data_IF_581149899926
#
_entry.id   IF_581149899926
#
_cell.length_a   1.000
_cell.length_b   1.000
_cell.length_c   1.000
_cell.angle_alpha   90.00
_cell.angle_beta   90.00
_cell.angle_gamma   90.00
#
_symmetry.space_group_name_H-M   'P 1'
#
loop_
_entity.id
_entity.type
_entity.pdbx_description
1 polymer ?
#
# COMPACT_ATOMS: atom_id res chain seq x y z
N UNK A 1 20.78 -4.95 -9.58
CA UNK A 1 19.41 -4.66 -9.47
C UNK A 1 18.45 -4.21 -10.55
N UNK A 2 17.77 -4.70 -10.98
CA UNK A 2 17.19 -4.26 -12.07
C UNK A 2 15.91 -3.22 -11.99
N UNK A 3 16.52 -1.93 -12.65
CA UNK A 3 16.04 -0.90 -12.34
C UNK A 3 14.06 -0.68 -13.22
N UNK A 4 13.97 -1.88 -14.24
CA UNK A 4 12.99 -1.65 -14.37
C UNK A 4 11.80 -2.38 -13.36
N UNK A 5 12.15 -3.03 -12.89
CA UNK A 5 11.67 -4.02 -11.92
C UNK A 5 11.25 -3.40 -10.72
N UNK A 6 11.94 -2.92 -10.01
CA UNK A 6 12.30 -1.78 -8.80
C UNK A 6 10.81 -0.68 -9.40
N UNK A 7 11.02 0.03 -10.48
CA UNK A 7 10.09 1.02 -10.70
C UNK A 7 8.93 0.45 -10.99
N UNK A 8 8.05 -1.08 -11.61
CA UNK A 8 7.62 -1.79 -11.91
C UNK A 8 6.96 -2.30 -10.15
N UNK A 9 8.02 -2.14 -9.09
CA UNK A 9 7.13 -2.51 -8.09
C UNK A 9 6.78 -1.45 -7.21
N UNK A 10 7.53 0.04 -7.83
CA UNK A 10 6.32 1.30 -7.50
C UNK A 10 5.37 1.53 -7.81
N UNK A 11 5.01 1.82 -8.80
CA UNK A 11 4.06 1.88 -9.87
C UNK A 11 2.63 0.42 -9.17
N UNK A 12 3.26 -0.98 -8.48
CA UNK A 12 2.31 -1.33 -8.19
C UNK A 12 1.74 -1.37 -7.02
N UNK A 13 2.78 -0.65 -6.01
CA UNK A 13 2.52 0.31 -4.59
C UNK A 13 1.46 1.35 -4.45
N UNK A 14 1.81 2.45 -5.63
CA UNK A 14 1.44 3.23 -5.74
C UNK A 14 -0.66 2.92 -6.02
N UNK A 15 -0.41 2.04 -6.77
CA UNK A 15 -1.69 1.46 -7.45
C UNK A 15 -2.87 0.72 -6.10
N UNK A 16 -1.50 0.00 -5.45
CA UNK A 16 -2.30 -0.65 -4.01
C UNK A 16 -2.97 0.56 -3.46
N UNK A 17 -2.35 2.01 -2.80
CA UNK A 17 -2.73 3.10 -2.26
C UNK A 17 -4.36 3.57 -3.09
N UNK A 18 -4.11 3.59 -4.15
CA UNK A 18 -5.06 4.43 -4.82
C UNK A 18 -6.30 3.25 -5.18
N UNK A 19 -6.24 1.80 -5.32
CA UNK A 19 -7.16 0.79 -4.86
C UNK A 19 -8.07 1.01 -3.36
N UNK A 20 -6.78 1.30 -2.49
CA UNK A 20 -7.72 1.70 -1.15
C UNK A 20 -8.42 2.99 -1.04
N UNK A 21 -7.61 4.17 -1.78
CA UNK A 21 -8.52 5.32 -1.65
C UNK A 21 -10.10 5.27 -2.26
N UNK A 22 -9.50 4.55 -3.45
CA UNK A 22 -11.04 4.28 -4.22
C UNK A 22 -12.40 2.82 -3.41
N UNK A 23 -11.80 2.16 -1.77
CA UNK A 23 -12.50 1.99 -1.81
C UNK A 23 -12.76 0.28 -2.06
N UNK A 24 -11.54 -0.32 -3.16
CA UNK A 24 -11.30 -1.37 -3.53
C UNK A 24 -10.47 -2.42 -2.80
N UNK A 25 -10.76 -2.84 -1.65
CA UNK A 25 -9.34 -3.85 -1.07
C UNK A 25 -8.94 -4.84 -1.34
N UNK A 26 -9.97 -5.83 -2.18
CA UNK A 26 -9.14 -6.58 -2.98
C UNK A 26 -8.34 -6.54 -4.11
N UNK A 27 -8.38 -5.45 -4.73
CA UNK A 27 -7.74 -4.61 -5.63
C UNK A 27 -6.54 -4.54 -5.18
N UNK A 28 -6.28 -3.52 -4.13
CA UNK A 28 -5.38 -2.75 -3.33
C UNK A 28 -4.52 -4.28 -2.70
N UNK A 29 -4.92 -5.12 -1.94
CA UNK A 29 -4.13 -6.21 -2.09
C UNK A 29 -3.23 -6.85 -2.54
N UNK A 30 -4.50 -7.24 -4.09
CA UNK A 30 -3.44 -7.96 -4.99
C UNK A 30 -2.10 -7.03 -5.68
N UNK A 31 -2.14 -5.69 -5.72
CA UNK A 31 -1.65 -4.77 -6.15
C UNK A 31 0.01 -4.32 -5.23
N UNK A 32 -0.24 -4.72 -3.52
CA UNK A 32 0.79 -4.51 -2.55
C UNK A 32 1.39 -6.05 -2.65
N UNK A 33 1.13 -7.31 -3.19
CA UNK A 33 1.79 -8.58 -3.45
C UNK A 33 2.48 -8.46 -4.69
N UNK A 34 1.79 -7.93 -5.84
CA UNK A 34 2.97 -7.68 -6.83
C UNK A 34 3.94 -6.47 -6.83
N UNK A 35 3.73 -5.44 -5.79
CA UNK A 35 4.32 -4.81 -5.19
C UNK A 35 6.12 -5.45 -4.46
N UNK A 36 5.70 -6.45 -3.63
CA UNK A 36 6.62 -6.96 -2.85
C UNK A 36 7.46 -8.55 -3.77
N UNK A 37 6.51 -8.88 -4.72
CA UNK A 37 6.80 -9.89 -5.68
C UNK A 37 8.33 -9.16 -6.59
N UNK A 38 7.42 -8.03 -7.12
CA UNK A 38 8.60 -6.97 -8.05
C UNK A 38 9.86 -6.53 -7.45
N UNK A 39 9.70 -5.93 -5.78
CA UNK A 39 10.90 -5.54 -4.84
C UNK A 39 11.75 -6.49 -4.88
N UNK A 40 13.23 -5.78 -5.01
CA UNK A 40 14.49 -6.02 -5.20
C UNK A 40 14.83 -6.20 -4.21
N UNK A 41 14.70 -4.92 -3.45
CA UNK A 41 15.81 -4.18 -2.15
C UNK A 41 14.85 -4.54 -0.67
N UNK A 42 13.85 -4.74 -0.83
CA UNK A 42 12.66 -4.95 0.11
C UNK A 42 12.10 -4.13 1.12
N UNK A 43 11.80 -2.80 0.43
CA UNK A 43 11.33 -1.34 0.20
C UNK A 43 9.84 -1.65 1.42
N UNK A 44 9.16 -2.70 0.24
CA UNK A 44 7.57 -2.69 0.46
C UNK A 44 7.52 -4.36 1.15
N UNK A 45 8.94 -4.84 1.49
CA UNK A 45 8.38 -6.03 2.62
C UNK A 45 7.19 -5.48 3.84
N UNK A 46 6.91 -4.95 4.24
CA UNK A 46 6.17 -4.11 5.07
C UNK A 46 4.41 -4.26 4.22
N UNK A 47 4.52 -3.93 3.87
CA UNK A 47 3.08 -2.99 2.41
C UNK A 47 1.95 -3.72 2.21
N UNK A 48 2.24 -5.15 2.47
CA UNK A 48 1.07 -6.63 1.87
C UNK A 48 0.47 -6.09 3.25
N UNK A 49 0.92 -6.54 4.63
CA UNK A 49 0.47 -6.50 6.03
C UNK A 49 0.01 -5.18 6.14
N UNK A 50 0.45 -4.15 5.58
CA UNK A 50 -0.40 -2.98 6.10
C UNK A 50 -1.57 -2.70 5.20
N UNK A 51 -1.27 -2.82 3.81
CA UNK A 51 -2.27 -2.97 2.98
C UNK A 51 -3.91 -3.70 3.07
N UNK A 52 -3.05 -4.94 4.18
CA UNK A 52 -4.52 -5.36 5.20
C UNK A 52 -5.06 -5.34 5.71
N UNK A 53 -4.07 -4.43 7.01
CA UNK A 53 -5.25 -3.84 8.04
C UNK A 53 -6.33 -2.69 7.19
N UNK A 54 -5.76 -1.81 6.41
CA UNK A 54 -6.57 -0.88 6.10
C UNK A 54 -7.48 -1.36 5.20
N UNK A 55 -7.31 -2.45 4.08
CA UNK A 55 -8.05 -3.23 3.59
C UNK A 55 -9.68 -4.03 4.49
N UNK A 56 -8.93 -4.52 5.48
CA UNK A 56 -9.92 -5.21 6.93
C UNK A 56 -11.36 -4.07 7.42
N UNK A 57 -10.53 -2.96 7.41
CA UNK A 57 -11.37 -1.80 8.09
C UNK A 57 -12.55 -1.83 7.11
N UNK A 58 -11.65 -0.99 5.51
CA UNK A 58 -13.14 -1.15 4.66
C UNK A 58 -13.88 -1.77 4.21
N UNK A 59 -13.27 -3.00 4.17
CA UNK A 59 -14.39 -4.53 4.33
C UNK A 59 -15.37 -4.15 5.79
N UNK A 60 -15.01 -3.88 6.69
CA UNK A 60 -15.87 -3.54 7.94
C UNK A 60 -16.43 -2.53 7.98
N UNK A 61 -16.89 -1.74 7.01
CA UNK A 61 -17.36 -0.40 6.73
C UNK A 61 -17.40 0.56 8.03
N UNK A 62 -15.82 0.26 8.40
CA UNK A 62 -15.96 1.08 9.72
C UNK A 62 -14.83 2.40 9.14
N UNK A 63 -14.16 3.57 9.81
CA UNK A 63 -13.39 4.60 9.20
C UNK A 63 -11.99 3.60 10.16
N UNK A 64 -10.96 3.88 8.73
CA UNK A 64 -9.43 3.36 8.78
C UNK A 64 -8.82 4.09 10.40
N UNK A 65 -8.88 2.79 10.75
CA UNK A 65 -8.05 3.10 12.14
C UNK A 65 -6.44 4.11 12.09
N UNK A 66 -6.31 4.83 12.80
CA UNK A 66 -5.02 5.75 12.84
C UNK A 66 -4.36 4.27 12.78
N UNK A 67 -4.16 3.63 14.21
CA UNK A 67 -3.01 2.62 13.81
C UNK A 67 -2.21 2.27 12.57
N UNK A 68 -3.82 1.65 11.57
CA UNK A 68 -3.10 0.94 10.33
C UNK A 68 -2.97 2.41 9.26
N UNK A 69 -3.13 3.47 9.85
CA UNK A 69 -2.96 4.35 8.62
C UNK A 69 -1.26 5.01 8.96
N UNK A 70 -1.06 4.80 10.20
CA UNK A 70 0.83 5.25 10.59
C UNK A 70 1.36 4.02 9.80
N UNK A 71 0.63 2.57 10.00
CA UNK A 71 1.58 1.41 9.40
C UNK A 71 1.50 1.49 7.86
N UNK A 72 0.66 1.82 7.41
CA UNK A 72 0.81 2.41 6.01
C UNK A 72 1.73 3.48 5.80
N UNK A 73 2.04 4.12 6.23
CA UNK A 73 2.80 5.18 5.68
C UNK A 73 4.32 5.41 6.12
N UNK A 74 4.56 4.23 7.10
CA UNK A 74 5.60 3.52 7.33
C UNK A 74 6.11 2.47 6.40
N UNK A 75 5.14 1.90 6.16
CA UNK A 75 5.36 0.74 4.79
C UNK A 75 5.60 1.65 3.51
N UNK A 76 5.16 2.78 2.85
CA UNK A 76 5.85 3.16 2.03
C UNK A 76 6.63 4.39 2.04
N UNK A 77 6.94 4.59 3.77
CA UNK A 77 8.41 5.41 3.56
C UNK A 77 8.12 7.15 3.52
N UNK A 78 9.04 7.76 3.37
CA UNK A 78 8.81 9.20 2.95
C UNK A 78 8.63 9.98 1.45
N UNK A 79 7.81 10.02 1.02
CA UNK A 79 7.52 10.57 -0.73
C UNK A 79 6.04 10.53 -1.00
N UNK A 80 5.86 10.93 -2.34
CA UNK A 80 4.85 10.82 -2.79
C UNK A 80 3.48 9.54 -2.25
N UNK A 81 4.09 8.59 -2.09
CA UNK A 81 3.09 7.33 -1.89
C UNK A 81 2.36 7.77 -0.19
N UNK A 82 3.24 8.19 0.54
CA UNK A 82 2.90 8.91 1.86
C UNK A 82 1.27 10.25 1.46
N UNK A 83 1.84 11.34 0.87
CA UNK A 83 0.42 11.72 0.76
C UNK A 83 -0.62 11.26 -0.15
N UNK A 84 -0.35 10.06 -1.08
CA UNK A 84 -1.59 9.79 -0.95
C UNK A 84 -2.60 8.98 0.21
N UNK A 85 -1.46 8.41 1.02
CA UNK A 85 -1.91 7.81 2.57
C UNK A 85 -2.64 8.74 3.08
N UNK A 86 -2.40 9.69 2.56
CA UNK A 86 -3.26 11.31 3.97
C UNK A 86 -4.69 11.16 3.12
N UNK A 87 -5.59 10.42 2.08
CA UNK A 87 -6.36 10.79 1.43
C UNK A 87 -7.26 9.81 1.86
N UNK A 88 -6.55 8.92 2.94
CA UNK A 88 -7.70 7.92 3.93
C UNK A 88 -9.04 8.14 4.92
N UNK A 89 -8.26 9.74 5.44
CA UNK A 89 -8.84 10.04 6.36
C UNK A 89 -10.31 10.22 5.99
#
# INVERSE_FOLDING_TARGET
MDGHKQRQALTAAERAIEHLVAGKPDEAERASQRAAELDQIGIFSRLVAAVAGVATDLRSGVTVADEHLVALRDAVGVGPLSELVDQLR
#
